data_IF_505715847091
#
_entry.id   IF_505715847091
#
_cell.length_a   1.000
_cell.length_b   1.000
_cell.length_c   1.000
_cell.angle_alpha   90.00
_cell.angle_beta   90.00
_cell.angle_gamma   90.00
#
_symmetry.space_group_name_H-M   'P 1'
#
loop_
_entity.id
_entity.type
_entity.pdbx_description
1 polymer ?
#
# COMPACT_ATOMS: atom_id res chain seq x y z
N UNK A 1 -20.40 21.52 -14.76
CA UNK A 1 -19.23 21.95 -14.90
C UNK A 1 -18.59 21.67 -13.80
N UNK A 2 -19.31 22.79 -12.50
CA UNK A 2 -18.19 22.13 -11.33
C UNK A 2 -17.84 20.74 -11.02
N UNK A 3 -18.60 19.73 -10.89
CA UNK A 3 -18.87 18.69 -10.71
C UNK A 3 -17.70 17.79 -11.49
N UNK A 4 -17.43 17.90 -13.14
CA UNK A 4 -16.17 17.13 -13.83
C UNK A 4 -15.40 17.97 -13.35
N UNK A 5 -14.93 19.52 -12.84
CA UNK A 5 -13.74 19.53 -12.62
C UNK A 5 -13.25 19.01 -10.65
N UNK A 6 -14.42 18.43 -9.99
CA UNK A 6 -14.07 18.57 -8.92
C UNK A 6 -13.51 16.84 -9.00
N UNK A 7 -14.41 16.39 -10.02
CA UNK A 7 -13.54 14.83 -10.32
C UNK A 7 -12.54 14.61 -10.60
N UNK A 8 -11.79 15.50 -11.60
CA UNK A 8 -10.67 15.70 -12.18
C UNK A 8 -9.39 16.10 -10.97
N UNK A 9 -9.67 17.14 -10.16
CA UNK A 9 -9.06 16.96 -9.08
C UNK A 9 -8.71 15.91 -7.80
N UNK A 10 -9.76 15.08 -7.68
CA UNK A 10 -9.76 14.03 -7.09
C UNK A 10 -9.05 13.01 -7.99
N UNK A 11 -8.87 12.81 -8.98
CA UNK A 11 -8.17 11.72 -10.11
C UNK A 11 -6.66 12.58 -10.19
N UNK A 12 -6.50 13.71 -10.21
CA UNK A 12 -5.09 13.94 -9.99
C UNK A 12 -4.99 13.75 -8.50
N UNK A 13 -5.16 14.24 -7.71
CA UNK A 13 -4.79 13.53 -6.38
C UNK A 13 -4.12 12.00 -6.10
N UNK A 14 -5.57 11.48 -6.65
CA UNK A 14 -5.33 9.89 -6.30
C UNK A 14 -3.63 9.50 -6.97
N UNK A 15 -3.46 9.93 -8.09
CA UNK A 15 -2.69 10.11 -9.30
C UNK A 15 -1.44 10.46 -8.33
N UNK A 16 -1.54 11.47 -7.76
CA UNK A 16 0.11 11.75 -7.42
C UNK A 16 0.92 11.22 -5.85
N UNK A 17 -0.44 10.46 -5.38
CA UNK A 17 -0.39 9.71 -4.03
C UNK A 17 0.38 8.27 -4.57
N UNK A 18 -0.58 7.93 -5.72
CA UNK A 18 -0.12 6.58 -6.46
C UNK A 18 1.59 6.78 -6.92
N UNK A 19 1.78 7.86 -7.42
CA UNK A 19 3.40 8.24 -7.95
C UNK A 19 4.08 8.06 -6.43
N UNK A 20 3.87 8.40 -5.74
CA UNK A 20 4.63 8.76 -4.04
C UNK A 20 5.12 7.61 -3.58
N UNK A 21 3.81 6.54 -3.24
CA UNK A 21 3.90 5.49 -3.09
C UNK A 21 4.56 4.15 -3.75
N UNK A 22 4.19 4.37 -5.64
CA UNK A 22 5.12 3.55 -6.03
C UNK A 22 6.43 3.90 -6.04
N UNK A 23 7.30 4.83 -6.10
CA UNK A 23 8.20 5.52 -5.39
C UNK A 23 8.94 4.62 -4.44
N UNK A 24 8.19 5.13 -2.87
CA UNK A 24 8.03 4.26 -2.01
C UNK A 24 8.36 2.62 -2.13
N UNK A 25 7.70 1.76 -2.65
CA UNK A 25 7.81 0.26 -3.12
C UNK A 25 9.15 0.52 -3.64
N UNK A 26 9.71 1.20 -4.74
CA UNK A 26 10.71 1.14 -5.47
C UNK A 26 12.11 1.73 -4.91
N UNK A 27 11.93 2.25 -3.54
CA UNK A 27 13.36 2.39 -2.63
C UNK A 27 12.85 1.61 -1.67
N UNK A 28 12.00 0.84 -1.04
CA UNK A 28 11.94 -0.03 -0.31
C UNK A 28 12.93 -1.39 -0.90
N UNK A 29 12.74 -1.44 -2.10
CA UNK A 29 13.12 -2.89 -2.83
C UNK A 29 14.55 -2.60 -3.46
N UNK A 30 14.81 -1.47 -3.84
CA UNK A 30 16.26 -0.83 -3.85
C UNK A 30 17.58 -1.04 -2.55
N UNK A 31 16.83 -0.40 -1.43
CA UNK A 31 17.50 -0.57 -0.01
C UNK A 31 16.27 -0.74 1.17
N UNK A 32 16.62 -2.13 1.36
CA UNK A 32 15.35 -2.95 2.12
C UNK A 32 16.28 -2.46 3.04
N UNK A 33 14.73 -1.45 3.68
CA UNK A 33 14.42 -1.49 5.45
C UNK A 33 13.21 -0.72 5.44
N UNK A 34 12.93 -0.04 6.54
CA UNK A 34 11.49 0.62 6.90
C UNK A 34 11.49 1.71 6.51
N UNK A 35 12.44 2.32 6.43
CA UNK A 35 12.34 3.77 5.95
C UNK A 35 12.02 4.01 5.42
N UNK A 36 12.47 4.46 3.67
CA UNK A 36 11.71 4.16 2.91
C UNK A 36 10.13 4.19 2.72
N UNK A 37 9.42 3.66 2.95
CA UNK A 37 8.04 3.34 3.23
C UNK A 37 7.52 4.49 4.37
N UNK A 38 8.34 4.83 5.19
CA UNK A 38 8.05 5.56 6.53
C UNK A 38 8.00 6.85 5.76
N UNK A 39 9.31 6.96 5.71
CA UNK A 39 9.38 8.70 5.03
C UNK A 39 8.42 9.02 4.11
N UNK A 40 8.11 8.04 2.81
CA UNK A 40 6.96 8.51 2.00
C UNK A 40 5.53 8.72 2.32
N UNK A 41 5.31 7.63 3.56
CA UNK A 41 3.79 8.05 4.06
C UNK A 41 4.15 9.21 4.63
N UNK A 42 4.92 9.36 5.72
CA UNK A 42 4.97 10.86 6.37
C UNK A 42 5.02 11.99 5.82
N UNK A 43 5.48 11.82 4.35
CA UNK A 43 5.71 13.14 3.60
C UNK A 43 3.81 13.45 3.28
N UNK A 44 3.41 12.34 2.95
CA UNK A 44 1.85 12.05 2.31
C UNK A 44 0.90 12.55 3.39
N UNK A 45 1.09 11.86 4.64
CA UNK A 45 0.53 12.51 5.73
C UNK A 45 0.56 13.80 6.61
N UNK A 46 1.60 14.26 5.97
CA UNK A 46 2.50 16.06 6.79
C UNK A 46 1.22 17.22 6.58
N UNK A 47 0.67 17.01 6.01
CA UNK A 47 -0.40 18.58 5.98
C UNK A 47 -2.08 18.15 6.63
N UNK A 48 -2.09 16.70 7.57
CA UNK A 48 -3.10 16.26 7.19
C UNK A 48 -3.43 16.46 9.21
N UNK A 49 -1.85 16.36 9.79
CA UNK A 49 -2.08 17.02 11.42
C UNK A 49 -2.41 18.60 11.44
N UNK A 50 -2.81 19.30 10.01
CA UNK A 50 -3.58 20.65 10.39
C UNK A 50 -5.29 20.50 10.30
N UNK A 51 -5.93 19.06 10.16
CA UNK A 51 -6.81 18.92 9.77
C UNK A 51 -7.25 18.53 10.62
N UNK A 52 -8.88 19.42 11.44
CA UNK A 52 -9.14 18.74 12.94
C UNK A 52 -9.54 17.49 13.19
N UNK A 53 -9.48 17.18 14.48
CA UNK A 53 -9.56 15.75 15.16
C UNK A 53 -10.91 15.03 15.16
N UNK A 54 -11.74 15.22 13.95
CA UNK A 54 -12.96 14.30 13.88
C UNK A 54 -13.25 13.56 12.54
N UNK A 55 -11.95 13.54 11.75
CA UNK A 55 -12.15 12.81 10.83
C UNK A 55 -10.53 12.54 10.14
N UNK A 56 -10.89 11.24 9.47
CA UNK A 56 -9.37 10.50 8.90
C UNK A 56 -8.72 11.71 7.55
N UNK A 57 -7.61 12.31 7.90
CA UNK A 57 -7.33 12.89 7.03
C UNK A 57 -6.95 12.62 5.82
N UNK A 58 -6.95 14.07 4.58
CA UNK A 58 -7.08 13.59 3.38
C UNK A 58 -6.27 12.93 2.67
N UNK A 59 -4.98 12.99 3.14
CA UNK A 59 -3.28 12.31 2.57
C UNK A 59 -3.50 10.72 3.07
N UNK A 60 -4.02 10.33 4.13
CA UNK A 60 -3.61 9.30 5.12
C UNK A 60 -5.12 8.10 4.11
N UNK A 61 -6.10 9.12 4.43
CA UNK A 61 -7.40 7.85 3.75
C UNK A 61 -7.49 8.05 2.49
N UNK A 62 -6.97 8.36 1.16
CA UNK A 62 -6.59 8.63 0.40
C UNK A 62 -5.15 7.71 -0.10
N UNK A 63 -4.18 7.99 0.43
CA UNK A 63 -3.10 6.68 0.58
C UNK A 63 -3.52 5.11 0.98
N UNK A 64 -4.06 5.34 1.96
CA UNK A 64 -5.10 3.72 1.87
C UNK A 64 -5.99 3.01 1.01
N UNK A 65 -6.86 4.70 0.41
CA UNK A 65 -7.60 3.69 -0.86
C UNK A 65 -6.60 3.42 -1.92
N UNK A 66 -5.70 4.02 -2.39
CA UNK A 66 -4.81 3.77 -3.43
C UNK A 66 -4.17 2.13 -2.58
N UNK A 67 -3.86 2.00 -1.32
CA UNK A 67 -2.83 1.03 -1.33
C UNK A 67 -3.87 -0.64 -1.07
N UNK A 68 -5.12 0.25 -0.71
CA UNK A 68 -6.20 -1.12 -1.24
C UNK A 68 -6.58 -1.31 -2.10
N UNK A 69 -6.92 -0.32 -3.23
CA UNK A 69 -6.48 -0.97 -4.72
C UNK A 69 -5.74 -1.66 -5.27
N UNK A 70 -4.16 -1.55 -4.50
CA UNK A 70 -3.52 -2.20 -5.31
C UNK A 70 -3.57 -3.66 -4.49
N UNK A 71 -3.45 -3.98 -3.69
CA UNK A 71 -3.74 -5.37 -2.63
C UNK A 71 -5.26 -6.02 -3.47
N UNK A 72 -6.31 -4.95 -3.27
CA UNK A 72 -7.79 -6.04 -4.22
C UNK A 72 -7.13 -6.59 -6.23
N UNK A 73 -6.23 -5.92 -6.33
CA UNK A 73 -4.86 -6.07 -7.79
C UNK A 73 -4.43 -6.98 -7.64
N UNK A 74 -3.68 -7.11 -6.40
CA UNK A 74 -2.83 -8.23 -6.48
C UNK A 74 -3.77 -9.48 -5.95
N UNK A 75 -5.12 -9.44 -5.18
CA UNK A 75 -5.73 -10.66 -4.74
C UNK A 75 -6.33 -10.77 -5.88
N UNK A 76 -6.58 -10.53 -6.57
CA UNK A 76 -7.52 -11.12 -8.32
C UNK A 76 -6.54 -11.53 -9.12
N UNK A 77 -4.97 -10.81 -9.54
CA UNK A 77 -4.29 -11.36 -10.42
C UNK A 77 -3.39 -12.74 -9.58
N UNK A 78 -3.35 -13.00 -8.50
CA UNK A 78 -2.95 -13.99 -7.52
C UNK A 78 -3.64 -15.12 -7.31
N UNK A 79 -5.34 -14.90 -7.65
CA UNK A 79 -5.51 -15.95 -7.52
C UNK A 79 -5.65 -17.31 -6.78
N UNK A 80 -4.73 -17.96 -7.88
CA UNK A 80 -4.40 -19.33 -7.92
C UNK A 80 -3.15 -19.33 -7.83
N UNK A 81 -2.82 -18.28 -6.42
CA UNK A 81 -1.33 -18.81 -5.52
C UNK A 81 -1.82 -18.26 -3.82
N UNK A 82 -1.83 -19.13 -3.01
CA UNK A 82 -2.41 -18.96 -2.02
C UNK A 82 -1.58 -19.10 -0.93
N UNK A 83 -0.81 -18.78 -1.20
CA UNK A 83 0.59 -18.76 -0.46
C UNK A 83 1.13 -16.93 -0.97
N UNK A 84 0.76 -16.49 -1.41
CA UNK A 84 1.00 -15.02 -1.96
C UNK A 84 1.12 -14.23 -0.14
N UNK A 85 0.32 -14.49 0.62
CA UNK A 85 0.39 -13.58 1.97
C UNK A 85 1.81 -13.92 2.16
N UNK A 86 1.87 -15.22 2.66
CA UNK A 86 2.83 -15.88 3.42
C UNK A 86 4.24 -15.36 2.73
N UNK A 87 4.11 -15.93 1.50
CA UNK A 87 5.75 -15.35 0.54
C UNK A 87 5.87 -13.70 0.67
N UNK A 88 4.73 -13.24 0.58
CA UNK A 88 5.16 -11.56 0.77
C UNK A 88 5.19 -11.43 2.11
N UNK A 89 5.53 -11.90 3.20
CA UNK A 89 5.82 -11.82 4.58
C UNK A 89 6.83 -11.83 5.15
N UNK A 90 6.99 -13.22 4.01
CA UNK A 90 8.69 -14.15 4.15
C UNK A 90 9.80 -13.14 3.86
N UNK A 91 8.85 -12.44 2.44
CA UNK A 91 10.39 -11.49 2.46
C UNK A 91 10.42 -10.27 2.96
N UNK A 92 9.48 -9.64 3.44
CA UNK A 92 9.21 -9.07 4.63
C UNK A 92 10.26 -8.96 5.93
N UNK A 93 9.92 -10.40 6.30
CA UNK A 93 11.06 -11.25 7.36
C UNK A 93 11.86 -11.01 7.03
N UNK A 94 12.65 -11.52 5.48
CA UNK A 94 13.93 -11.61 5.33
C UNK A 94 14.70 -10.62 5.15
N UNK A 95 14.21 -9.72 4.58
CA UNK A 95 14.98 -8.16 4.33
C UNK A 95 14.84 -7.30 4.64
N UNK A 96 13.59 -7.02 5.92
CA UNK A 96 13.12 -5.82 7.09
C UNK A 96 13.84 -6.39 8.14
N UNK A 97 13.20 -7.59 8.40
CA UNK A 97 13.44 -8.14 9.84
C UNK A 97 12.21 -8.79 10.80
N UNK A 98 12.01 -9.64 11.46
CA UNK A 98 10.81 -10.14 11.77
C UNK A 98 9.85 -9.18 12.44
N UNK A 99 10.94 -8.54 13.15
CA UNK A 99 9.81 -7.29 13.96
C UNK A 99 8.67 -6.61 12.71
N UNK A 100 9.68 -6.34 11.69
CA UNK A 100 8.16 -5.69 10.71
C UNK A 100 7.47 -6.53 9.95
N UNK A 101 8.11 -8.12 9.78
CA UNK A 101 6.52 -8.63 9.12
C UNK A 101 5.92 -8.81 10.35
N UNK A 102 5.90 -9.50 11.58
CA UNK A 102 5.12 -9.21 12.67
C UNK A 102 3.87 -8.31 12.51
N UNK A 103 4.41 -7.21 12.54
CA UNK A 103 3.04 -5.54 12.12
C UNK A 103 2.80 -5.80 10.59
N UNK A 104 3.21 -6.17 9.81
CA UNK A 104 2.51 -6.59 8.37
C UNK A 104 1.71 -7.63 8.31
N UNK A 105 2.11 -8.83 9.68
CA UNK A 105 1.00 -9.65 9.17
C UNK A 105 -0.70 -8.77 9.45
N UNK A 106 -1.03 -8.25 10.25
CA UNK A 106 -1.87 -7.38 10.53
C UNK A 106 -2.58 -6.69 9.54
N UNK A 107 -2.11 -6.41 8.34
CA UNK A 107 -1.83 -5.72 7.17
C UNK A 107 -2.20 -6.84 5.74
N UNK A 108 -1.93 -7.76 5.81
CA UNK A 108 -1.75 -8.68 4.46
C UNK A 108 -3.48 -9.75 4.44
N UNK A 109 -3.82 -9.43 5.20
CA UNK A 109 -4.92 -10.37 5.04
C UNK A 109 -5.80 -9.99 4.21
N UNK A 110 -6.54 -8.46 3.83
CA UNK A 110 -7.14 -8.47 2.55
C UNK A 110 -6.57 -8.99 1.31
N UNK A 111 -4.86 -9.26 1.01
CA UNK A 111 -4.61 -9.90 0.20
C UNK A 111 -5.61 -11.52 0.02
N UNK A 112 -5.77 -12.03 1.19
CA UNK A 112 -6.21 -13.46 1.43
C UNK A 112 -8.06 -13.50 1.25
N UNK A 113 -8.80 -12.45 1.93
CA UNK A 113 -9.86 -12.77 2.43
C UNK A 113 -10.32 -11.22 1.96
N UNK A 114 -11.28 -10.51 1.01
CA UNK A 114 -11.79 -9.25 1.06
C UNK A 114 -12.99 -8.77 2.04
N UNK A 115 -13.15 -10.08 2.73
CA UNK A 115 -14.52 -9.68 3.92
C UNK A 115 -13.79 -8.97 5.08
N UNK A 116 -12.44 -9.85 5.34
CA UNK A 116 -10.80 -9.05 6.49
C UNK A 116 -10.43 -7.82 5.83
N UNK A 117 -10.62 -7.14 4.81
CA UNK A 117 -10.43 -5.52 4.93
C UNK A 117 -10.83 -4.57 6.00
N UNK A 118 -11.88 -4.57 6.02
CA UNK A 118 -12.75 -4.46 7.02
C UNK A 118 -12.15 -4.38 8.35
N UNK A 119 -11.16 -5.62 8.60
CA UNK A 119 -11.06 -5.78 9.92
C UNK A 119 -9.35 -4.89 9.92
N UNK A 120 -8.92 -4.69 8.85
CA UNK A 120 -7.71 -4.09 8.92
C UNK A 120 -7.94 -2.61 9.43
N UNK A 121 -8.81 -2.13 9.44
CA UNK A 121 -9.17 -0.74 9.74
C UNK A 121 -8.51 -1.11 11.72
N UNK A 122 -9.31 -2.09 12.25
CA UNK A 122 -9.27 -2.12 13.40
C UNK A 122 -7.97 -2.48 13.94
N UNK A 123 -6.41 -2.36 13.35
CA UNK A 123 -5.42 -2.50 13.47
C UNK A 123 -4.59 -1.39 13.46
N UNK A 124 -5.23 -0.33 12.85
CA UNK A 124 -4.94 1.26 12.94
C UNK A 124 -4.07 2.15 14.19
N UNK A 125 -4.79 1.83 15.22
CA UNK A 125 -4.31 2.39 16.20
C UNK A 125 -3.21 1.57 16.99
N UNK A 126 -2.61 0.23 16.80
CA UNK A 126 -2.03 -0.98 16.95
C UNK A 126 -0.98 -0.75 16.51
N UNK A 127 -0.59 -0.03 15.15
CA UNK A 127 0.45 -0.17 14.25
C UNK A 127 0.95 1.19 14.35
N UNK A 128 0.03 2.54 14.30
CA UNK A 128 -0.30 3.82 14.79
C UNK A 128 0.81 4.27 13.12
N UNK A 129 1.83 4.78 13.36
CA UNK A 129 2.81 5.53 12.41
C UNK A 129 3.30 4.54 10.96
N UNK A 130 2.78 3.40 11.52
CA UNK A 130 3.18 2.09 11.01
C UNK A 130 2.24 1.43 10.08
N UNK A 131 1.32 1.35 9.94
CA UNK A 131 -0.03 1.34 9.27
C UNK A 131 0.14 0.97 7.82
N UNK A 132 0.30 2.64 7.39
CA UNK A 132 0.50 2.20 5.93
C UNK A 132 1.88 1.91 5.58
N UNK A 133 3.10 2.52 6.35
CA UNK A 133 4.17 1.50 6.03
C UNK A 133 4.02 -0.11 6.02
N UNK A 134 3.30 -0.77 6.72
CA UNK A 134 3.26 -2.48 6.49
C UNK A 134 2.74 -2.66 5.19
N UNK A 135 1.76 -1.33 4.65
CA UNK A 135 1.30 -2.14 3.15
C UNK A 135 2.23 -1.85 2.29
N UNK A 136 2.75 -0.65 2.35
CA UNK A 136 3.79 -0.67 1.17
C UNK A 136 4.61 -1.70 1.58
N UNK A 137 5.15 -2.27 2.63
CA UNK A 137 6.38 -3.51 2.71
C UNK A 137 5.49 -4.40 1.95
N UNK A 138 4.25 -5.00 2.41
CA UNK A 138 3.90 -5.91 1.74
C UNK A 138 3.77 -6.01 0.44
N UNK A 139 3.41 -4.61 -0.24
CA UNK A 139 3.57 -4.58 -1.86
C UNK A 139 4.59 -4.47 -2.43
N UNK A 140 5.64 -4.13 -1.63
CA UNK A 140 6.94 -4.33 -1.80
C UNK A 140 7.59 -5.91 -1.76
N UNK A 141 7.54 -6.85 -0.73
CA UNK A 141 7.25 -8.40 -1.00
C UNK A 141 6.43 -8.76 -2.18
N UNK A 142 5.06 -8.53 -2.33
CA UNK A 142 4.60 -8.96 -3.71
C UNK A 142 5.36 -8.68 -5.11
N UNK A 143 5.62 -7.86 -5.10
CA UNK A 143 6.83 -7.82 -6.62
C UNK A 143 7.63 -8.55 -6.65
N UNK A 144 8.93 -8.39 -4.84
CA UNK A 144 9.96 -8.83 -5.09
C UNK A 144 9.74 -10.70 -5.37
N UNK A 145 8.68 -11.44 -4.82
CA UNK A 145 8.37 -12.79 -5.35
C UNK A 145 7.72 -13.03 -6.51
N UNK A 146 6.60 -11.92 -6.69
CA UNK A 146 6.22 -12.15 -8.20
C UNK A 146 6.92 -11.05 -8.79
N UNK A 147 7.74 -10.64 -9.89
CA UNK A 147 7.93 -9.90 -10.91
C UNK A 147 7.22 -10.14 -11.80
N UNK A 148 6.39 -9.02 -12.28
CA UNK A 148 6.20 -8.67 -13.65
C UNK A 148 6.90 -9.40 -14.81
N UNK A 149 6.35 -10.13 -15.94
CA UNK A 149 7.20 -10.81 -17.12
C UNK A 149 8.14 -10.20 -18.10
N UNK A 150 7.49 -8.88 -18.59
CA UNK A 150 8.08 -8.06 -18.98
C UNK A 150 8.91 -7.13 -18.54
N UNK A 151 8.43 -6.20 -17.42
CA UNK A 151 9.08 -5.44 -16.86
C UNK A 151 9.84 -5.36 -15.33
N UNK A 152 11.00 -5.74 -14.80
CA UNK A 152 10.99 -6.32 -13.52
C UNK A 152 11.15 -4.96 -12.65
N UNK A 153 11.20 -3.64 -13.04
CA UNK A 153 11.11 -2.20 -12.45
C UNK A 153 9.06 -2.16 -12.42
N UNK A 154 8.69 -2.77 -12.77
CA UNK A 154 7.17 -2.79 -12.77
C UNK A 154 6.19 -2.78 -11.58
N UNK A 155 6.11 -2.02 -10.58
CA UNK A 155 4.88 -1.71 -9.36
C UNK A 155 3.55 -2.65 -9.84
N UNK A 156 3.70 -3.65 -10.64
CA UNK A 156 2.11 -4.15 -11.28
C UNK A 156 1.30 -4.29 -10.44
N UNK A 157 1.33 -4.16 -9.16
CA UNK A 157 -0.13 -3.93 -8.12
C UNK A 157 -0.94 -2.69 -8.32
N UNK A 158 0.08 -1.41 -9.23
CA UNK A 158 -0.10 -0.40 -9.61
C UNK A 158 -1.36 -0.39 -10.76
N UNK A 159 -0.14 -0.89 -11.70
CA UNK A 159 -0.32 -0.68 -12.94
C UNK A 159 -2.29 -1.93 -13.03
N UNK A 160 -2.24 -2.83 -12.60
CA UNK A 160 -3.47 -3.50 -12.35
C UNK A 160 -4.61 -2.89 -12.14
N UNK A 161 -4.11 -1.85 -10.74
CA UNK A 161 -4.99 -1.40 -10.06
C UNK A 161 -5.97 0.31 -10.83
N UNK A 162 -4.41 0.88 -11.63
CA UNK A 162 -5.13 1.96 -12.61
C UNK A 162 -5.73 1.22 -13.57
N UNK A 163 -5.73 0.31 -14.20
CA UNK A 163 -5.88 -0.25 -15.49
C UNK A 163 -7.93 -0.69 -15.41
N UNK A 164 -8.14 -0.58 -14.33
CA UNK A 164 -9.68 -1.40 -13.49
C UNK A 164 -10.16 0.20 -13.19
N UNK A 165 -9.97 1.94 -13.57
CA UNK A 165 -10.22 2.76 -13.40
C UNK A 165 -11.05 3.49 -14.82
#
# INVERSE_FOLDING_TARGET
MARARQDTDIEDAYRLVSDVLAGAVRETLAAPGPDPARFAVRQLTANDEETSDDSPPPGWSLAFLVLADWYDAARETLADRPDRGERALGWVEQQLGRRFAARARYTVTPLVDPASALETSHYVDALGPDFLPTMVWTVAGLVAEFPADDDPLEIWPRTRADARR
#
